data_IF_598907707261
#
_entry.id   IF_598907707261
#
_cell.length_a   1.000
_cell.length_b   1.000
_cell.length_c   1.000
_cell.angle_alpha   90.00
_cell.angle_beta   90.00
_cell.angle_gamma   90.00
#
_symmetry.space_group_name_H-M   'P 1'
#
loop_
_entity.id
_entity.type
_entity.pdbx_description
1 polymer ?
#
# COMPACT_ATOMS: atom_id res chain seq x y z
N UNK A 1 32.01 17.46 19.76
CA UNK A 1 31.63 18.86 18.98
C UNK A 1 30.86 18.57 17.39
N UNK A 2 31.18 17.62 17.35
CA UNK A 2 30.63 17.35 16.41
C UNK A 2 29.20 16.22 15.54
N UNK A 3 28.38 15.89 16.36
CA UNK A 3 27.33 15.40 16.45
C UNK A 3 26.26 15.93 15.97
N UNK A 4 25.89 17.30 16.90
CA UNK A 4 24.67 18.35 17.23
C UNK A 4 24.87 18.99 15.62
N UNK A 5 25.91 19.41 15.15
CA UNK A 5 26.41 19.66 13.91
C UNK A 5 25.69 18.98 12.57
N UNK A 6 26.20 17.72 12.70
CA UNK A 6 25.81 16.43 11.63
C UNK A 6 23.99 16.38 11.82
N UNK A 7 23.49 16.46 12.71
CA UNK A 7 22.49 16.22 12.92
C UNK A 7 21.71 17.68 12.36
N UNK A 8 21.80 18.68 12.67
CA UNK A 8 21.55 20.34 12.08
C UNK A 8 21.51 19.91 10.68
N UNK A 9 22.59 19.54 10.19
CA UNK A 9 22.43 19.53 8.84
C UNK A 9 22.07 18.55 7.80
N UNK A 10 21.70 17.38 8.76
CA UNK A 10 20.81 16.40 8.35
C UNK A 10 19.10 17.00 7.94
N UNK A 11 18.65 17.76 9.52
CA UNK A 11 17.75 18.01 9.36
C UNK A 11 17.18 19.45 8.41
N UNK A 12 17.94 20.29 8.16
CA UNK A 12 18.12 21.20 7.13
C UNK A 12 17.43 20.76 5.61
N UNK A 13 19.00 19.31 4.97
CA UNK A 13 18.46 18.61 4.33
C UNK A 13 17.47 18.00 4.18
N UNK A 14 16.74 17.37 4.98
CA UNK A 14 15.25 16.85 5.25
C UNK A 14 14.06 17.91 4.56
N UNK A 15 14.55 18.77 5.35
CA UNK A 15 13.46 20.20 5.25
C UNK A 15 13.31 20.67 3.83
N UNK A 16 14.66 20.92 3.08
CA UNK A 16 14.75 21.33 1.87
C UNK A 16 14.23 20.08 0.89
N UNK A 17 14.23 18.66 1.05
CA UNK A 17 13.89 17.22 0.55
C UNK A 17 12.07 17.52 0.72
N UNK A 18 11.46 17.86 1.79
CA UNK A 18 10.24 17.61 1.85
C UNK A 18 9.66 18.85 1.26
N UNK A 19 10.44 19.70 1.14
CA UNK A 19 10.06 21.11 0.40
C UNK A 19 9.89 20.47 -1.33
N UNK A 20 10.73 20.18 -1.54
CA UNK A 20 11.13 20.00 -3.02
C UNK A 20 9.87 18.61 -3.44
N UNK A 21 9.31 17.86 -2.70
CA UNK A 21 8.52 17.02 -2.86
C UNK A 21 7.54 17.16 -2.87
N UNK A 22 6.84 18.39 -2.03
CA UNK A 22 6.16 19.80 -2.63
C UNK A 22 6.02 20.40 -3.87
N UNK A 23 7.10 20.68 -4.59
CA UNK A 23 7.08 21.65 -5.43
C UNK A 23 6.98 20.54 -6.15
N UNK A 24 7.45 19.53 -6.30
CA UNK A 24 7.13 18.27 -7.76
C UNK A 24 5.87 17.60 -7.35
N UNK A 25 5.17 18.27 -6.85
CA UNK A 25 3.45 17.87 -6.59
C UNK A 25 3.27 16.63 -5.52
N UNK A 26 3.97 16.21 -4.99
CA UNK A 26 3.54 15.41 -3.81
C UNK A 26 2.90 15.88 -2.36
N UNK A 27 1.53 15.45 -2.49
CA UNK A 27 0.78 15.86 -1.76
C UNK A 27 1.11 16.08 -0.11
N UNK A 28 1.71 14.84 0.32
CA UNK A 28 2.31 14.66 1.45
C UNK A 28 3.72 13.66 1.70
N UNK A 29 4.65 14.07 2.32
CA UNK A 29 6.38 13.08 2.17
C UNK A 29 6.42 13.16 3.69
N UNK A 30 7.38 11.84 3.71
CA UNK A 30 7.64 11.34 5.20
C UNK A 30 9.13 10.52 5.14
N UNK A 31 10.06 10.66 6.06
CA UNK A 31 10.78 10.05 6.41
C UNK A 31 11.24 8.91 7.09
N UNK A 32 12.05 7.75 6.69
CA UNK A 32 12.43 6.95 7.56
C UNK A 32 14.45 6.44 7.73
N UNK A 33 14.77 6.17 8.85
CA UNK A 33 16.32 5.80 8.55
C UNK A 33 15.98 4.34 8.45
N UNK A 34 16.88 3.66 7.75
CA UNK A 34 16.84 2.08 7.08
C UNK A 34 17.28 1.18 8.75
N UNK A 35 17.68 2.20 9.63
CA UNK A 35 17.88 1.15 11.01
C UNK A 35 16.07 0.77 11.42
N UNK A 36 15.16 1.34 11.06
CA UNK A 36 13.43 1.56 11.72
C UNK A 36 13.22 -0.13 10.74
N UNK A 37 13.96 -1.22 9.72
CA UNK A 37 13.84 -2.14 9.13
C UNK A 37 14.17 -3.58 9.76
N UNK A 38 15.43 -2.74 10.74
CA UNK A 38 16.28 -4.21 11.24
C UNK A 38 15.58 -4.98 12.61
N UNK A 39 15.94 -5.78 12.89
CA UNK A 39 14.85 -6.78 13.97
C UNK A 39 16.39 -6.94 14.99
N UNK A 40 15.71 -6.89 16.53
CA UNK A 40 14.80 -5.74 16.68
C UNK A 40 14.76 -4.65 16.29
N UNK A 41 13.26 -4.11 16.29
CA UNK A 41 12.96 -2.98 15.27
C UNK A 41 13.33 -1.87 16.39
N UNK A 42 14.15 -0.54 16.15
CA UNK A 42 14.39 0.12 16.97
C UNK A 42 13.20 0.78 17.55
N UNK A 43 12.30 0.63 17.35
CA UNK A 43 10.96 1.18 17.53
C UNK A 43 9.90 0.17 18.36
N UNK A 44 9.16 0.44 19.14
CA UNK A 44 7.85 -0.47 19.90
C UNK A 44 6.86 -1.11 18.63
N UNK A 45 6.97 -2.33 18.13
CA UNK A 45 5.82 -2.58 17.62
C UNK A 45 4.30 -3.14 17.68
N UNK A 46 4.24 -2.92 19.14
CA UNK A 46 2.73 -3.14 19.67
C UNK A 46 2.20 -1.88 19.86
N UNK A 47 2.88 -1.21 19.96
CA UNK A 47 2.62 0.69 19.54
C UNK A 47 2.69 1.24 18.11
N UNK A 48 3.34 0.55 17.73
CA UNK A 48 3.15 0.89 15.79
C UNK A 48 3.10 -0.75 15.25
N UNK A 49 1.89 -1.22 15.02
CA UNK A 49 1.43 -2.15 14.72
C UNK A 49 2.06 -1.58 12.93
N UNK A 50 2.66 -2.70 12.29
CA UNK A 50 3.29 -2.61 10.63
C UNK A 50 3.10 -3.77 10.25
N UNK A 51 2.57 -3.69 8.48
CA UNK A 51 2.96 -4.81 7.90
C UNK A 51 3.66 -6.06 8.26
N UNK A 52 3.27 -7.16 8.71
CA UNK A 52 4.68 -8.39 8.39
C UNK A 52 5.61 -8.30 7.43
N UNK A 53 6.81 -8.25 8.20
CA UNK A 53 8.25 -8.40 7.42
C UNK A 53 7.87 -8.73 5.96
N UNK A 54 8.02 -8.27 5.09
CA UNK A 54 7.96 -8.44 3.63
C UNK A 54 8.85 -8.01 2.53
N UNK A 55 9.54 -8.24 1.79
CA UNK A 55 10.23 -7.88 0.83
C UNK A 55 11.46 -7.35 1.50
N UNK A 56 12.32 -7.15 0.51
CA UNK A 56 13.95 -6.92 0.39
C UNK A 56 14.17 -5.70 1.34
N UNK A 57 15.04 -6.04 2.30
CA UNK A 57 15.42 -5.15 3.36
C UNK A 57 15.90 -3.79 2.30
N UNK A 58 16.11 -2.22 3.02
CA UNK A 58 16.70 -1.29 1.64
C UNK A 58 17.96 -1.63 1.29
N UNK A 59 19.01 -2.06 2.24
CA UNK A 59 20.32 -2.30 2.37
C UNK A 59 20.35 -3.37 1.19
N UNK A 60 19.39 -4.28 0.55
CA UNK A 60 19.69 -5.08 -0.42
C UNK A 60 19.23 -4.70 -1.56
N UNK A 61 18.79 -3.69 -1.50
CA UNK A 61 17.89 -3.21 -2.96
C UNK A 61 19.34 -1.99 -3.32
N UNK A 62 20.11 -1.34 -2.03
CA UNK A 62 20.64 -0.28 -2.64
C UNK A 62 21.68 -0.20 -0.90
N UNK A 63 22.92 -1.09 -0.86
CA UNK A 63 24.03 -1.34 0.13
C UNK A 63 24.42 0.15 0.71
N UNK A 64 24.11 1.30 0.07
CA UNK A 64 24.51 2.67 0.31
C UNK A 64 23.36 3.33 1.19
N UNK A 65 22.35 2.83 1.56
CA UNK A 65 21.08 3.40 1.68
C UNK A 65 20.86 3.88 3.29
N UNK A 66 20.58 4.66 3.47
CA UNK A 66 20.97 5.16 5.03
C UNK A 66 19.13 5.95 5.18
N UNK A 67 18.27 5.95 4.26
CA UNK A 67 17.19 6.84 4.41
C UNK A 67 16.23 6.10 3.43
N UNK A 68 14.74 6.29 3.45
CA UNK A 68 13.73 5.82 2.83
C UNK A 68 12.74 6.93 3.06
N UNK A 69 12.57 7.23 1.87
CA UNK A 69 11.78 8.38 1.23
C UNK A 69 10.41 8.02 0.93
N UNK A 70 9.44 8.20 1.83
CA UNK A 70 7.67 8.06 0.95
C UNK A 70 6.95 9.13 0.83
N UNK A 71 6.44 9.46 -0.12
CA UNK A 71 5.78 10.65 -0.84
C UNK A 71 4.30 10.24 -0.87
N UNK A 72 3.31 10.61 -0.67
CA UNK A 72 1.76 10.51 -0.87
C UNK A 72 1.40 11.28 -1.90
N UNK A 73 0.28 10.83 -2.87
CA UNK A 73 -0.17 11.95 -3.54
C UNK A 73 -2.17 11.36 -3.50
N UNK A 74 -3.16 12.14 -2.93
CA UNK A 74 -3.88 11.87 -2.84
C UNK A 74 -5.41 11.73 -4.03
N UNK A 75 -5.88 10.54 -4.40
CA UNK A 75 -7.26 10.39 -5.37
C UNK A 75 -7.84 11.65 -5.11
N UNK A 76 -8.18 11.97 -6.45
CA UNK A 76 -9.51 12.40 -6.66
C UNK A 76 -10.78 12.00 -5.40
N UNK A 77 -11.41 13.01 -5.02
CA UNK A 77 -12.85 12.54 -4.32
C UNK A 77 -14.02 12.56 -5.71
N UNK A 78 -14.33 13.28 -6.93
CA UNK A 78 -14.60 13.07 -8.16
C UNK A 78 -14.33 11.82 -9.06
N UNK A 79 -13.43 11.10 -8.64
CA UNK A 79 -12.90 9.61 -9.30
C UNK A 79 -13.50 8.46 -8.50
N UNK A 80 -13.57 8.84 -7.13
CA UNK A 80 -13.40 7.65 -6.04
C UNK A 80 -15.36 8.22 -5.89
N UNK A 81 -15.95 8.99 -6.24
CA UNK A 81 -17.67 9.41 -6.11
C UNK A 81 -18.40 8.57 -7.76
N UNK A 82 -17.11 8.93 -8.61
CA UNK A 82 -17.61 8.02 -9.89
C UNK A 82 -17.82 6.75 -10.12
N UNK A 83 -16.73 6.19 -9.43
CA UNK A 83 -16.59 4.75 -9.04
C UNK A 83 -18.01 4.16 -8.31
N UNK A 84 -18.44 4.83 -7.76
CA UNK A 84 -19.45 4.58 -6.85
C UNK A 84 -21.06 4.29 -7.40
N UNK A 85 -21.05 4.81 -8.53
CA UNK A 85 -22.06 5.19 -9.15
C UNK A 85 -22.69 3.77 -9.75
N UNK A 86 -24.09 3.27 -10.59
CA UNK A 86 -24.42 2.29 -11.09
C UNK A 86 -23.48 1.88 -12.71
N UNK A 87 -23.42 3.19 -12.90
CA UNK A 87 -22.58 3.28 -14.66
C UNK A 87 -21.19 2.63 -14.56
N UNK A 88 -21.33 1.77 -15.98
CA UNK A 88 -19.96 0.81 -15.94
C UNK A 88 -18.43 2.32 -16.82
N UNK A 89 -17.69 2.71 -15.67
CA UNK A 89 -16.93 3.65 -15.95
C UNK A 89 -15.44 3.71 -15.52
N UNK A 90 -14.86 1.91 -15.34
CA UNK A 90 -13.83 1.51 -15.27
C UNK A 90 -12.84 2.64 -15.73
N UNK A 91 -12.68 3.08 -17.16
CA UNK A 91 -12.05 3.82 -17.26
C UNK A 91 -11.64 5.46 -16.48
N UNK A 92 -12.39 6.02 -16.01
CA UNK A 92 -12.13 7.36 -15.07
C UNK A 92 -11.46 6.69 -13.87
N UNK A 93 -11.69 5.52 -13.73
CA UNK A 93 -11.31 4.91 -12.06
C UNK A 93 -9.51 4.54 -12.55
N UNK A 94 -9.75 4.03 -13.78
CA UNK A 94 -8.16 2.91 -14.34
C UNK A 94 -7.40 4.29 -14.64
N UNK A 95 -7.51 5.41 -15.24
CA UNK A 95 -6.56 5.89 -15.79
C UNK A 95 -6.11 7.18 -14.76
N UNK A 96 -7.82 7.90 -13.81
CA UNK A 96 -7.20 9.07 -12.54
C UNK A 96 -7.10 8.36 -11.28
N UNK A 97 -7.40 6.95 -11.17
CA UNK A 97 -7.54 6.22 -9.79
C UNK A 97 -6.14 5.26 -9.99
N UNK A 98 -5.53 5.03 -10.70
CA UNK A 98 -4.78 4.05 -11.01
C UNK A 98 -3.40 4.08 -11.75
N UNK A 99 -3.66 4.71 -13.14
CA UNK A 99 -2.52 4.67 -14.47
C UNK A 99 -1.73 6.25 -14.33
N UNK A 100 -2.70 7.21 -14.00
CA UNK A 100 -2.10 8.26 -14.16
C UNK A 100 -1.66 8.99 -12.69
N UNK A 101 -2.07 8.53 -11.96
CA UNK A 101 -1.38 8.90 -10.01
C UNK A 101 0.02 8.11 -9.83
N UNK A 102 -0.14 6.51 -10.78
CA UNK A 102 1.49 6.10 -10.51
C UNK A 102 2.35 6.58 -11.34
N UNK A 103 2.12 7.45 -12.23
CA UNK A 103 2.95 8.05 -13.17
C UNK A 103 3.33 9.25 -12.53
N UNK A 104 2.52 10.28 -12.32
CA UNK A 104 2.80 11.04 -11.11
C UNK A 104 4.45 10.63 -10.16
N UNK A 105 3.46 9.18 -9.31
CA UNK A 105 4.39 9.02 -8.64
C UNK A 105 5.87 8.89 -8.93
N UNK A 106 6.11 7.95 -10.83
CA UNK A 106 7.31 7.80 -10.66
C UNK A 106 7.89 9.12 -11.34
N UNK A 107 7.65 10.22 -11.93
CA UNK A 107 7.95 11.20 -11.54
C UNK A 107 8.37 12.15 -11.09
N UNK A 108 7.63 11.81 -9.83
CA UNK A 108 8.21 12.80 -8.22
C UNK A 108 9.62 12.43 -8.06
N UNK A 109 9.54 10.87 -7.77
CA UNK A 109 10.35 9.99 -7.08
C UNK A 109 11.39 10.00 -7.98
N UNK A 110 11.32 10.38 -9.30
CA UNK A 110 12.88 10.41 -10.36
C UNK A 110 13.21 11.75 -9.86
N UNK A 111 12.40 12.83 -10.42
CA UNK A 111 13.14 13.92 -10.19
C UNK A 111 13.25 14.60 -8.31
N UNK A 112 12.75 13.80 -7.22
CA UNK A 112 13.72 13.62 -5.80
C UNK A 112 15.11 13.16 -6.10
N UNK A 113 14.81 11.90 -6.77
CA UNK A 113 16.48 11.12 -6.59
C UNK A 113 17.45 12.06 -7.58
N UNK A 114 16.83 12.65 -8.93
CA UNK A 114 17.74 13.85 -9.46
C UNK A 114 18.25 14.96 -8.65
N UNK A 115 17.62 15.29 -8.02
CA UNK A 115 17.91 16.27 -6.76
C UNK A 115 18.77 16.03 -5.91
N UNK A 116 18.51 14.53 -4.99
CA UNK A 116 19.45 14.28 -4.34
C UNK A 116 20.81 14.00 -4.89
N UNK A 117 20.97 13.39 -5.80
CA UNK A 117 22.60 13.13 -6.64
C UNK A 117 22.83 14.32 -7.01
N UNK A 118 22.16 15.48 -7.52
CA UNK A 118 22.72 16.91 -7.48
C UNK A 118 23.41 17.08 -6.05
N UNK A 119 22.85 16.88 -4.81
CA UNK A 119 23.21 17.33 -3.50
C UNK A 119 24.75 16.39 -3.38
N UNK A 120 24.72 15.46 -4.01
CA UNK A 120 25.93 14.70 -3.80
C UNK A 120 25.68 13.10 -3.03
N UNK A 121 24.18 12.87 -2.87
CA UNK A 121 23.30 11.60 -2.08
C UNK A 121 22.93 10.49 -3.32
N UNK A 122 23.54 9.63 -3.94
CA UNK A 122 23.17 8.56 -4.21
C UNK A 122 22.14 7.93 -4.19
N UNK A 123 20.99 8.01 -5.31
CA UNK A 123 19.58 7.48 -4.73
C UNK A 123 19.07 6.51 -5.86
N UNK A 124 18.22 5.32 -5.32
CA UNK A 124 17.62 4.44 -5.85
C UNK A 124 15.69 5.27 -6.19
N UNK A 125 15.22 5.58 -7.43
CA UNK A 125 13.82 6.15 -7.22
C UNK A 125 13.12 4.72 -7.50
N UNK A 126 12.23 4.33 -6.72
CA UNK A 126 11.32 3.26 -6.72
C UNK A 126 9.83 3.41 -7.51
N UNK A 127 9.48 4.57 -7.67
CA UNK A 127 7.78 5.10 -7.90
C UNK A 127 7.34 4.44 -7.21
N UNK A 128 6.33 4.04 -7.63
CA UNK A 128 4.85 2.97 -6.87
C UNK A 128 5.11 2.00 -6.68
N UNK A 129 6.70 1.16 -6.40
CA UNK A 129 6.83 -0.33 -6.51
C UNK A 129 6.25 -0.93 -7.67
N UNK A 130 7.07 -0.43 -9.08
CA UNK A 130 6.50 -1.82 -9.94
C UNK A 130 6.46 -3.14 -9.65
N UNK A 131 5.77 -4.15 -10.09
CA UNK A 131 6.28 -5.35 -9.97
C UNK A 131 7.43 -6.13 -11.09
N UNK A 132 8.66 -6.61 -10.71
CA UNK A 132 9.07 -7.62 -11.21
C UNK A 132 8.66 -8.79 -11.80
N UNK A 133 9.04 -9.01 -13.14
CA UNK A 133 8.77 -10.36 -13.72
C UNK A 133 10.08 -10.89 -13.60
N UNK A 134 10.39 -12.02 -13.09
CA UNK A 134 12.03 -12.26 -12.61
C UNK A 134 11.65 -14.05 -12.02
N UNK A 135 12.21 -15.16 -13.82
CA UNK A 135 12.41 -16.48 -12.60
C UNK A 135 13.53 -17.15 -13.79
N UNK A 136 14.57 -17.10 -13.44
CA UNK A 136 15.27 -17.66 -14.01
C UNK A 136 15.38 -19.47 -14.18
N UNK A 137 14.42 -19.58 -13.46
CA UNK A 137 13.58 -21.62 -14.32
C UNK A 137 13.09 -21.37 -15.66
N UNK A 138 12.33 -20.03 -16.05
CA UNK A 138 11.73 -19.52 -17.23
C UNK A 138 12.63 -19.56 -18.38
N UNK A 139 14.15 -19.49 -18.38
CA UNK A 139 15.21 -20.14 -18.93
C UNK A 139 15.22 -21.33 -19.45
N UNK A 140 15.17 -22.15 -18.83
CA UNK A 140 15.34 -23.43 -18.78
C UNK A 140 13.97 -24.51 -19.09
N UNK A 141 12.71 -23.71 -18.78
CA UNK A 141 11.33 -24.48 -19.08
C UNK A 141 10.32 -23.38 -19.49
N UNK A 142 9.95 -23.09 -20.79
CA UNK A 142 9.09 -22.81 -21.86
C UNK A 142 7.67 -22.25 -21.03
N UNK A 143 7.42 -23.42 -19.95
CA UNK A 143 5.79 -23.36 -19.73
C UNK A 143 5.68 -22.75 -18.27
N UNK A 144 7.25 -22.33 -17.67
CA UNK A 144 6.59 -21.52 -16.53
C UNK A 144 6.59 -20.04 -17.30
N UNK A 145 5.69 -19.65 -16.22
CA UNK A 145 5.37 -18.21 -16.42
C UNK A 145 5.58 -17.50 -15.74
N UNK A 146 6.67 -16.82 -15.78
CA UNK A 146 7.54 -15.62 -14.84
C UNK A 146 6.49 -14.66 -14.10
N UNK A 147 6.61 -15.36 -12.65
CA UNK A 147 5.66 -14.80 -11.84
C UNK A 147 6.12 -13.48 -11.64
N UNK A 148 5.06 -12.63 -11.27
CA UNK A 148 5.19 -11.49 -10.79
C UNK A 148 5.67 -10.87 -9.18
N UNK A 149 7.05 -10.67 -9.16
CA UNK A 149 7.38 -10.10 -7.35
C UNK A 149 7.52 -8.78 -7.24
N UNK A 150 7.06 -8.28 -5.92
CA UNK A 150 7.36 -6.87 -6.01
C UNK A 150 8.76 -6.73 -4.74
N UNK A 151 9.49 -6.11 -5.33
CA UNK A 151 10.89 -5.34 -4.47
C UNK A 151 10.88 -5.19 -2.86
N UNK A 152 9.64 -4.44 -2.81
CA UNK A 152 9.67 -3.54 -1.68
C UNK A 152 8.06 -3.53 -0.84
N UNK A 153 7.98 -3.14 0.63
CA UNK A 153 6.77 -2.80 0.75
C UNK A 153 6.26 -1.76 1.19
N UNK A 154 5.65 -1.13 0.22
CA UNK A 154 5.97 0.31 0.10
C UNK A 154 4.40 0.85 1.17
N UNK A 155 3.40 0.00 1.50
CA UNK A 155 2.65 -0.03 2.85
C UNK A 155 3.35 -0.10 4.27
N UNK A 156 4.61 -0.70 4.34
CA UNK A 156 5.09 -0.78 5.92
C UNK A 156 6.24 0.13 5.50
N UNK A 157 6.63 0.39 4.31
CA UNK A 157 7.78 1.32 4.36
C UNK A 157 6.95 3.21 4.71
N UNK A 158 5.99 3.26 4.36
CA UNK A 158 4.94 4.32 4.93
C UNK A 158 4.43 4.27 6.46
N UNK A 159 4.60 3.12 7.04
CA UNK A 159 4.02 2.83 8.15
C UNK A 159 5.35 3.60 9.14
N UNK A 160 6.60 2.72 8.79
CA UNK A 160 7.87 3.17 9.44
C UNK A 160 8.48 4.52 9.43
N UNK A 161 8.26 5.14 8.07
CA UNK A 161 8.48 6.16 7.73
C UNK A 161 7.67 7.61 8.37
N UNK A 162 6.49 6.94 9.22
CA UNK A 162 5.53 8.37 10.02
C UNK A 162 4.37 8.46 9.13
N UNK A 163 4.47 8.19 8.12
CA UNK A 163 3.21 9.15 6.28
C UNK A 163 2.05 8.12 7.23
N UNK A 164 1.61 7.38 7.49
CA UNK A 164 0.61 6.42 7.65
C UNK A 164 0.45 5.21 8.72
N UNK A 165 -0.76 4.51 9.06
CA UNK A 165 -1.26 3.83 9.91
C UNK A 165 -2.13 2.97 9.00
N UNK A 166 -1.60 1.38 9.30
CA UNK A 166 -2.89 0.20 8.82
C UNK A 166 -3.82 0.81 9.42
N UNK A 167 -4.99 0.35 8.22
CA UNK A 167 -6.16 0.70 8.50
C UNK A 167 -6.86 -0.44 8.96
N UNK A 168 -8.00 -0.74 8.77
CA UNK A 168 -9.04 -1.72 9.02
C UNK A 168 -9.10 -2.14 7.44
N UNK A 169 -9.25 -1.50 6.47
CA UNK A 169 -9.05 -1.58 5.27
C UNK A 169 -8.46 -2.75 4.81
N UNK A 170 -7.32 -3.01 5.45
CA UNK A 170 -5.46 -3.39 4.73
C UNK A 170 -4.93 -1.83 4.45
N UNK A 171 -5.45 -1.01 4.07
CA UNK A 171 -4.23 0.09 3.51
C UNK A 171 -3.42 1.13 4.40
N UNK A 172 -2.77 1.77 3.86
CA UNK A 172 -2.02 2.73 4.89
C UNK A 172 -3.07 3.96 4.87
N UNK A 173 -3.43 4.09 5.99
CA UNK A 173 -4.33 5.40 6.31
C UNK A 173 -3.48 6.81 6.64
N UNK A 174 -3.12 8.00 6.04
CA UNK A 174 -2.48 8.99 6.89
C UNK A 174 -3.83 10.18 7.34
N UNK A 175 -3.44 11.26 7.96
CA UNK A 175 -4.11 11.67 8.77
C UNK A 175 -4.99 12.76 7.92
N UNK A 176 -4.37 13.63 7.08
CA UNK A 176 -4.83 14.06 5.80
C UNK A 176 -6.22 13.90 5.35
N UNK A 177 -5.39 12.53 4.34
CA UNK A 177 -6.59 11.89 2.70
C UNK A 177 -7.06 10.70 3.56
N UNK A 178 -6.84 10.05 4.77
CA UNK A 178 -7.04 8.45 5.16
C UNK A 178 -6.32 7.53 4.22
N UNK A 179 -7.50 6.53 3.53
CA UNK A 179 -6.85 5.64 2.72
C UNK A 179 -7.04 5.70 1.61
N UNK A 180 -7.23 7.04 1.03
CA UNK A 180 -7.26 7.57 0.11
C UNK A 180 -5.98 8.13 -1.18
N UNK A 181 -4.94 7.44 -0.97
CA UNK A 181 -3.67 8.03 -1.01
C UNK A 181 -3.09 6.90 -2.56
N UNK A 182 -2.46 6.88 -2.78
CA UNK A 182 -1.26 6.16 -3.63
C UNK A 182 -0.11 6.51 -2.65
N UNK A 183 1.21 5.85 -2.83
CA UNK A 183 2.11 6.28 -2.22
C UNK A 183 3.33 5.50 -2.99
N UNK A 184 4.35 6.38 -3.43
CA UNK A 184 5.55 6.22 -4.03
C UNK A 184 6.86 6.16 -2.52
N UNK A 185 7.97 5.80 -3.40
CA UNK A 185 9.38 5.48 -3.09
C UNK A 185 10.06 5.92 -3.65
N UNK A 186 11.24 6.21 -2.42
CA UNK A 186 12.98 6.17 -2.82
C UNK A 186 13.91 5.63 -2.27
N UNK A 187 15.00 4.90 -1.99
CA UNK A 187 15.98 5.21 -1.57
C UNK A 187 17.18 5.73 -1.64
N UNK A 188 17.87 6.28 0.18
CA UNK A 188 18.85 7.67 -0.76
C UNK A 188 20.10 6.69 0.46
N UNK A 189 21.14 7.27 0.17
CA UNK A 189 22.47 7.75 0.89
C UNK A 189 22.39 8.92 1.73
N UNK A 190 21.55 9.83 1.42
CA UNK A 190 21.66 10.76 2.24
C UNK A 190 21.09 10.25 3.58
N UNK A 191 21.57 11.07 4.90
CA UNK A 191 21.53 10.93 6.22
C UNK A 191 20.34 11.96 6.34
N UNK A 192 19.29 11.36 6.32
CA UNK A 192 17.73 12.25 6.51
C UNK A 192 17.23 12.03 8.02
N UNK A 193 17.01 12.80 8.65
CA UNK A 193 15.79 12.44 10.36
C UNK A 193 14.76 12.27 9.74
N UNK A 194 14.53 10.87 10.10
CA UNK A 194 12.88 10.03 10.45
C UNK A 194 11.86 11.07 11.14
N UNK A 195 10.75 11.03 9.87
CA UNK A 195 9.47 11.23 11.00
C UNK A 195 9.19 10.28 12.35
N UNK A 196 8.81 11.18 13.46
CA UNK A 196 8.13 10.58 14.42
C UNK A 196 7.08 9.68 13.97
N UNK A 197 6.91 8.19 14.58
CA UNK A 197 6.21 7.11 14.03
C UNK A 197 4.67 7.20 14.85
N UNK A 198 3.76 7.23 13.78
CA UNK A 198 2.11 7.38 14.39
C UNK A 198 1.89 6.40 15.06
N UNK A 199 0.94 6.39 16.75
CA UNK A 199 0.62 5.42 17.28
C UNK A 199 -0.88 5.69 17.63
N UNK A 200 -1.54 4.82 18.01
CA UNK A 200 -3.07 4.26 17.92
C UNK A 200 -3.80 3.74 16.81
N UNK A 201 -4.97 3.15 17.11
CA UNK A 201 -5.52 2.98 15.78
C UNK A 201 -5.64 3.82 14.67
N UNK A 202 -5.83 4.33 13.63
CA UNK A 202 -6.43 5.48 12.97
C UNK A 202 -8.09 5.15 12.76
N UNK A 203 -8.60 3.85 13.20
CA UNK A 203 -9.96 3.36 12.69
C UNK A 203 -10.63 3.63 14.01
N UNK A 204 -11.79 4.39 14.04
CA UNK A 204 -12.55 4.21 14.98
C UNK A 204 -12.95 2.71 15.84
N UNK A 205 -12.73 2.51 16.44
CA UNK A 205 -13.26 0.98 17.18
C UNK A 205 -14.56 0.40 16.46
N UNK A 206 -15.72 0.87 16.42
CA UNK A 206 -16.94 0.30 15.74
C UNK A 206 -17.48 0.37 14.52
N UNK A 207 -16.63 0.75 13.64
CA UNK A 207 -16.25 1.25 11.91
C UNK A 207 -16.07 0.36 11.61
N UNK A 208 -16.77 -0.35 10.75
CA UNK A 208 -16.93 -1.61 10.06
C UNK A 208 -17.18 -1.35 8.30
N UNK A 209 -17.53 0.02 7.53
CA UNK A 209 -17.94 0.99 6.66
C UNK A 209 -16.99 -0.51 5.54
N UNK A 210 -15.61 -0.60 5.59
CA UNK A 210 -14.98 -0.78 4.66
C UNK A 210 -15.68 -2.12 4.33
N UNK A 211 -15.70 -3.26 5.43
CA UNK A 211 -16.30 -4.77 5.46
C UNK A 211 -17.85 -4.73 4.89
N UNK A 212 -18.45 -3.83 5.23
CA UNK A 212 -20.40 -3.52 5.26
C UNK A 212 -20.26 -3.65 2.96
N UNK A 213 -19.44 -2.72 2.70
CA UNK A 213 -19.31 -2.53 1.57
C UNK A 213 -18.23 -3.33 0.47
N UNK A 214 -18.01 -4.51 0.89
CA UNK A 214 -17.11 -5.32 0.30
C UNK A 214 -17.94 -6.66 -0.44
N UNK A 215 -18.30 -6.48 -1.37
CA UNK A 215 -19.07 -7.83 -2.07
C UNK A 215 -18.43 -9.10 -1.77
N UNK A 216 -17.37 -8.93 -1.97
CA UNK A 216 -16.65 -10.71 -1.39
C UNK A 216 -16.44 -10.78 -0.07
N UNK A 217 -16.89 -10.08 0.86
CA UNK A 217 -16.67 -10.15 2.10
C UNK A 217 -14.80 -10.39 2.56
N UNK A 218 -14.16 -9.73 1.92
CA UNK A 218 -12.47 -10.01 1.58
C UNK A 218 -11.73 -9.22 2.86
N UNK A 219 -12.49 -8.78 4.12
CA UNK A 219 -11.65 -7.69 5.23
C UNK A 219 -12.19 -8.31 6.42
N UNK A 220 -11.00 -8.54 6.87
CA UNK A 220 -11.59 -9.05 8.55
C UNK A 220 -11.98 -8.18 9.35
N UNK A 221 -12.00 -7.88 11.00
CA UNK A 221 -12.25 -6.62 11.89
C UNK A 221 -10.79 -6.37 12.20
N UNK A 222 -9.88 -7.57 12.26
CA UNK A 222 -8.42 -7.40 12.69
C UNK A 222 -7.86 -6.54 11.23
N UNK A 223 -8.26 -5.86 10.03
CA UNK A 223 -7.85 -5.26 9.39
C UNK A 223 -6.94 -6.45 8.68
N UNK A 224 -6.85 -7.80 8.34
CA UNK A 224 -6.22 -8.39 7.82
C UNK A 224 -7.46 -8.78 6.05
N UNK A 225 -7.16 -8.71 5.36
CA UNK A 225 -8.00 -9.00 3.65
C UNK A 225 -6.92 -10.23 3.44
N UNK A 226 -8.37 -11.07 2.72
CA UNK A 226 -8.03 -12.24 2.14
C UNK A 226 -8.00 -11.52 0.74
N UNK A 227 -6.67 -11.49 0.01
CA UNK A 227 -6.46 -11.17 -1.25
C UNK A 227 -6.83 -12.28 -2.04
N UNK A 228 -7.44 -13.61 -1.81
CA UNK A 228 -8.33 -14.81 -2.78
C UNK A 228 -9.66 -14.21 -2.75
N UNK A 229 -10.30 -13.61 -1.66
CA UNK A 229 -11.32 -13.07 -1.91
C UNK A 229 -11.41 -11.85 -2.81
N UNK A 230 -10.47 -10.99 -2.35
CA UNK A 230 -10.39 -9.88 -3.12
C UNK A 230 -10.27 -10.16 -4.66
N UNK A 231 -9.22 -11.12 -4.49
CA UNK A 231 -8.86 -11.14 -6.25
C UNK A 231 -9.96 -11.87 -7.09
N UNK A 232 -11.13 -12.75 -6.37
CA UNK A 232 -12.17 -13.71 -7.27
C UNK A 232 -12.81 -12.13 -7.41
N UNK A 233 -13.17 -11.19 -7.43
CA UNK A 233 -13.97 -9.71 -7.50
C UNK A 233 -12.76 -9.28 -8.81
N UNK A 234 -11.82 -9.85 -9.50
CA UNK A 234 -11.50 -9.24 -10.92
C UNK A 234 -12.53 -9.96 -11.96
N UNK A 235 -13.44 -9.76 -12.11
CA UNK A 235 -14.24 -10.92 -13.32
C UNK A 235 -13.90 -12.53 -12.75
N UNK A 236 -13.45 -13.38 -11.62
CA UNK A 236 -13.10 -14.43 -11.34
C UNK A 236 -14.29 -15.22 -10.17
N UNK A 237 -15.18 -14.03 -10.09
CA UNK A 237 -16.73 -14.68 -9.15
C UNK A 237 -17.29 -15.96 -9.33
N UNK A 238 -16.93 -16.69 -10.02
CA UNK A 238 -17.47 -18.21 -10.65
C UNK A 238 -16.42 -19.17 -10.80
N UNK A 239 -15.05 -18.74 -9.97
CA UNK A 239 -14.03 -19.52 -9.33
C UNK A 239 -14.08 -20.30 -8.35
N UNK A 240 -14.00 -21.96 -8.11
CA UNK A 240 -13.78 -22.59 -6.63
C UNK A 240 -12.49 -22.03 -5.84
N UNK A 241 -12.63 -22.27 -4.80
CA UNK A 241 -11.42 -21.81 -3.91
C UNK A 241 -10.17 -22.14 -4.35
N UNK A 242 -10.13 -23.59 -4.86
CA UNK A 242 -9.27 -24.35 -5.24
C UNK A 242 -8.43 -23.90 -6.45
N UNK A 243 -9.69 -23.85 -7.43
CA UNK A 243 -8.77 -23.35 -8.36
C UNK A 243 -8.63 -21.90 -8.73
N UNK A 244 -9.02 -20.99 -8.18
CA UNK A 244 -8.17 -19.71 -7.70
C UNK A 244 -7.44 -19.73 -7.51
N UNK A 245 -7.42 -19.98 -5.99
CA UNK A 245 -6.15 -20.10 -5.17
C UNK A 245 -4.81 -20.67 -6.12
N UNK A 246 -4.98 -22.05 -6.82
CA UNK A 246 -4.09 -22.84 -7.38
C UNK A 246 -3.40 -21.49 -8.95
N UNK A 247 -4.29 -20.81 -9.37
CA UNK A 247 -4.36 -19.94 -10.21
C UNK A 247 -3.38 -18.66 -9.63
N UNK A 248 -3.44 -18.31 -8.59
CA UNK A 248 -3.45 -17.92 -8.19
C UNK A 248 -1.49 -17.44 -7.40
N UNK A 249 -1.26 -18.73 -6.68
CA UNK A 249 -0.40 -19.39 -6.79
C UNK A 249 0.54 -18.82 -7.79
N UNK A 250 0.19 -19.20 -9.03
CA UNK A 250 1.12 -19.40 -10.04
C UNK A 250 1.20 -18.53 -10.50
N UNK A 251 0.59 -17.04 -10.49
CA UNK A 251 0.76 -15.71 -10.82
C UNK A 251 1.62 -14.65 -9.97
N UNK A 252 0.96 -15.07 -8.66
CA UNK A 252 1.70 -14.18 -7.20
C UNK A 252 2.30 -15.11 -6.58
N UNK A 253 3.16 -15.57 -6.62
CA UNK A 253 4.25 -16.94 -5.76
C UNK A 253 4.58 -15.86 -4.65
N UNK A 254 4.11 -16.39 -3.49
CA UNK A 254 4.59 -15.69 -2.19
C UNK A 254 6.17 -16.38 -2.13
N UNK A 255 7.05 -15.46 -1.32
CA UNK A 255 8.10 -16.03 -0.54
C UNK A 255 7.62 -16.54 0.90
N UNK A 256 6.89 -16.47 1.58
CA UNK A 256 6.10 -16.97 2.51
C UNK A 256 5.44 -18.19 2.41
N UNK A 257 5.41 -18.84 1.50
CA UNK A 257 4.68 -20.49 1.49
C UNK A 257 2.91 -20.04 1.29
N UNK A 258 2.34 -20.47 2.31
CA UNK A 258 1.14 -20.63 2.09
C UNK A 258 0.29 -19.97 2.38
N UNK A 259 0.73 -18.47 2.81
CA UNK A 259 0.06 -17.14 3.16
C UNK A 259 -0.33 -16.65 2.18
N UNK A 260 -1.79 -16.43 2.21
CA UNK A 260 -2.99 -15.49 1.17
C UNK A 260 -2.34 -14.04 1.36
N UNK A 261 -0.85 -13.86 0.84
CA UNK A 261 0.31 -12.68 0.76
C UNK A 261 0.68 -12.49 -0.62
N UNK A 262 0.44 -11.08 -1.44
CA UNK A 262 0.41 -11.38 -2.87
C UNK A 262 1.70 -9.48 -3.00
N UNK A 263 1.99 -9.97 -4.10
CA UNK A 263 2.73 -8.46 -4.69
C UNK A 263 1.89 -7.81 -4.15
N UNK A 264 0.13 -7.31 -3.86
CA UNK A 264 -0.05 -6.25 -3.92
C UNK A 264 -0.24 -5.40 -2.66
N UNK A 265 0.13 -6.80 -1.77
CA UNK A 265 0.25 -5.95 -0.14
C UNK A 265 1.72 -5.00 -0.27
N UNK A 266 2.24 -5.52 -1.25
CA UNK A 266 3.65 -4.08 -1.11
C UNK A 266 3.33 -2.78 -2.29
N UNK A 267 2.11 -2.97 -2.94
CA UNK A 267 1.63 -1.72 -3.58
C UNK A 267 0.47 -0.77 -2.24
N UNK A 268 0.37 0.38 -2.47
CA UNK A 268 -0.11 1.19 -2.00
C UNK A 268 -2.06 1.03 -2.06
N UNK A 269 -2.22 1.05 -3.37
CA UNK A 269 -3.79 0.47 -3.45
C UNK A 269 -3.54 -0.51 -5.17
N UNK A 270 -4.00 -1.80 -5.09
CA UNK A 270 -4.10 -2.30 -6.33
C UNK A 270 -5.31 -2.22 -6.92
N UNK A 271 -4.99 -1.53 -8.46
CA UNK A 271 -5.97 -1.23 -9.62
C UNK A 271 -6.04 -1.17 -11.14
N UNK A 272 -5.34 -2.55 -10.91
CA UNK A 272 -4.77 -2.71 -12.32
C UNK A 272 -5.56 -3.79 -13.30
N UNK A 273 -6.81 -4.34 -12.02
CA UNK A 273 -7.74 -5.15 -12.69
C UNK A 273 -9.17 -4.39 -12.64
N UNK A 274 -9.87 -4.89 -13.65
CA UNK A 274 -11.44 -3.93 -13.49
C UNK A 274 -11.93 -4.70 -12.38
N UNK A 275 -12.22 -4.37 -11.47
CA UNK A 275 -12.42 -4.44 -10.34
C UNK A 275 -14.18 -4.07 -10.07
N UNK A 276 -14.78 -5.04 -10.19
CA UNK A 276 -16.37 -4.60 -9.72
C UNK A 276 -16.72 -4.51 -8.22
N UNK A 277 -15.80 -4.58 -7.28
CA UNK A 277 -16.13 -3.91 -6.39
C UNK A 277 -15.97 -2.58 -6.35
N UNK A 278 -15.57 -1.78 -7.19
CA UNK A 278 -15.46 -0.28 -7.23
C UNK A 278 -14.97 0.29 -6.24
N UNK A 279 -13.85 -0.36 -5.61
CA UNK A 279 -13.12 0.14 -4.64
C UNK A 279 -13.59 0.64 -3.80
N UNK A 280 -14.88 0.06 -3.43
CA UNK A 280 -15.56 0.72 -2.44
C UNK A 280 -14.89 0.92 -0.97
N UNK A 281 -14.28 -0.13 -0.55
CA UNK A 281 -13.25 -0.06 0.87
C UNK A 281 -12.37 1.31 0.75
N UNK A 282 -12.34 1.29 0.00
CA UNK A 282 -11.46 3.12 -0.56
C UNK A 282 -12.36 4.55 -0.48
N UNK A 283 -13.48 4.31 -1.60
CA UNK A 283 -14.51 5.20 -1.71
C UNK A 283 -15.13 5.53 -0.41
N UNK A 284 -15.51 4.59 -0.28
CA UNK A 284 -16.58 4.85 1.16
C UNK A 284 -15.84 4.92 2.66
N UNK A 285 -14.24 4.80 2.47
CA UNK A 285 -13.92 5.07 3.47
C UNK A 285 -13.64 6.50 4.80
N UNK A 286 -14.18 6.78 5.74
CA UNK A 286 -14.31 8.05 6.35
C UNK A 286 -13.29 8.70 6.96
N UNK A 287 -11.86 7.53 6.73
CA UNK A 287 -10.71 8.53 7.59
C UNK A 287 -10.46 9.69 6.40
N UNK A 288 -9.73 10.77 7.28
CA UNK A 288 -9.15 11.76 6.51
C UNK A 288 -10.03 12.97 6.94
N UNK A 289 -9.51 14.11 6.43
CA UNK A 289 -10.18 15.46 6.91
C UNK A 289 -11.32 15.79 5.91
N UNK A 290 -11.28 15.09 4.84
CA UNK A 290 -12.74 15.22 3.91
C UNK A 290 -13.17 14.21 3.63
N UNK A 291 -14.10 13.06 4.49
CA UNK A 291 -14.95 12.21 4.42
C UNK A 291 -15.74 12.33 3.37
N UNK A 292 -16.17 11.63 2.01
CA UNK A 292 -17.28 11.30 1.10
C UNK A 292 -18.73 11.71 1.98
N UNK A 293 -19.32 13.15 1.29
CA UNK A 293 -20.61 13.48 1.80
C UNK A 293 -21.44 12.13 1.58
N UNK A 294 -22.57 12.59 2.76
CA UNK A 294 -23.63 11.60 2.89
C UNK A 294 -22.72 9.74 3.03
N UNK A 295 -21.91 9.87 3.68
CA UNK A 295 -21.12 7.78 3.09
C UNK A 295 -21.73 7.18 3.82
N UNK A 296 -22.85 7.28 4.92
CA UNK A 296 -23.87 5.98 5.38
C UNK A 296 -25.22 5.76 4.59
N UNK A 297 -25.47 6.81 4.06
CA UNK A 297 -26.53 6.68 2.99
C UNK A 297 -26.35 6.20 1.57
N UNK A 298 -24.94 6.09 1.12
CA UNK A 298 -24.50 5.70 -0.19
C UNK A 298 -24.05 4.20 0.03
N UNK A 299 -23.36 4.36 1.79
CA UNK A 299 -23.18 2.56 1.54
C UNK A 299 -24.04 1.71 2.23
N UNK A 300 -25.93 2.18 2.34
CA UNK A 300 -26.75 1.64 2.62
C UNK A 300 -27.27 1.32 0.91
N UNK A 301 -27.29 2.32 0.03
CA UNK A 301 -27.43 2.25 -1.65
C UNK A 301 -26.46 1.19 -1.90
N UNK A 302 -25.19 1.41 -1.75
CA UNK A 302 -24.26 0.86 -2.32
C UNK A 302 -24.83 -0.76 -2.73
N UNK A 303 -25.64 -1.61 -2.41
CA UNK A 303 -25.84 -2.85 -2.06
C UNK A 303 -26.74 -2.90 -3.51
N UNK A 304 -27.68 -2.47 -3.82
CA UNK A 304 -28.06 -1.89 -5.12
C UNK A 304 -27.26 -2.05 -6.30
N UNK A 305 -26.18 -1.30 -6.24
CA UNK A 305 -24.87 -0.86 -7.49
C UNK A 305 -23.72 -2.45 -7.36
N UNK A 306 -23.47 -2.58 -6.62
CA UNK A 306 -22.73 -3.72 -6.63
C UNK A 306 -23.24 -4.71 -5.44
N UNK A 307 -24.12 -5.95 -5.50
CA UNK A 307 -24.80 -6.49 -4.48
C UNK A 307 -23.37 -7.40 -3.95
N UNK A 308 -23.73 -7.84 -2.65
CA UNK A 308 -22.89 -8.76 -2.41
C UNK A 308 -22.87 -10.67 -2.65
N UNK A 309 -21.64 -11.21 -2.97
CA UNK A 309 -21.03 -12.13 -3.58
C UNK A 309 -21.17 -13.39 -3.03
N UNK A 310 -21.52 -14.39 -2.64
CA UNK A 310 -21.54 -15.58 -2.54
C UNK A 310 -20.77 -16.11 -3.15
N UNK A 311 -19.31 -16.91 -2.48
CA UNK A 311 -18.52 -17.66 -3.51
C UNK A 311 -18.13 -19.05 -2.91
N UNK A 312 -18.57 -20.06 -3.35
CA UNK A 312 -18.18 -20.90 -3.03
C UNK A 312 -17.06 -21.64 -2.89
N UNK A 313 -17.06 -22.68 -1.64
CA UNK A 313 -16.45 -23.14 -0.90
C UNK A 313 -14.83 -22.10 -0.34
N UNK A 314 -15.09 -20.69 -0.23
CA UNK A 314 -14.17 -19.78 0.10
C UNK A 314 -14.41 -19.88 1.88
N UNK A 315 -13.12 -20.06 2.32
CA UNK A 315 -13.01 -20.00 4.01
C UNK A 315 -13.63 -18.69 4.34
N UNK A 316 -14.18 -18.35 5.59
CA UNK A 316 -14.88 -17.15 5.78
C UNK A 316 -13.54 -16.13 5.64
N UNK A 317 -14.39 -14.89 5.87
CA UNK A 317 -13.24 -13.56 5.76
C UNK A 317 -12.90 -13.66 7.57
N UNK A 318 -13.61 -14.53 8.80
CA UNK A 318 -13.07 -15.09 9.92
C UNK A 318 -12.09 -15.63 10.37
N UNK A 319 -11.76 -16.80 9.19
CA UNK A 319 -10.87 -17.87 9.46
C UNK A 319 -9.68 -17.15 8.59
N UNK A 320 -9.53 -16.21 7.96
CA UNK A 320 -8.01 -15.09 8.27
C UNK A 320 -8.29 -14.70 9.49
N UNK A 321 -8.62 -14.78 9.95
CA UNK A 321 -8.08 -13.63 11.63
C UNK A 321 -6.98 -14.08 11.87
N UNK A 322 -5.73 -13.56 12.12
CA UNK A 322 -4.36 -13.74 12.71
C UNK A 322 -5.11 -13.85 13.72
N UNK A 323 -4.81 -15.07 14.46
CA UNK A 323 -4.58 -15.16 16.22
C UNK A 323 -3.82 -14.01 16.73
N UNK A 324 -3.40 -13.72 17.81
CA UNK A 324 -2.37 -12.84 18.57
C UNK A 324 -1.29 -13.18 18.73
N UNK A 325 -1.50 -15.15 18.36
CA UNK A 325 -0.72 -15.57 18.81
C UNK A 325 0.44 -15.50 17.28
N UNK A 326 -0.23 -15.62 16.44
CA UNK A 326 1.28 -15.62 15.38
C UNK A 326 1.14 -13.60 14.47
N UNK A 327 1.47 -13.07 15.36
CA UNK A 327 2.01 -11.73 15.72
C UNK A 327 3.35 -11.68 16.17
N UNK A 328 3.81 -12.69 17.15
CA UNK A 328 4.64 -12.98 17.67
C UNK A 328 6.02 -14.13 17.45
N UNK A 329 5.62 -14.30 15.98
CA UNK A 329 6.42 -15.42 15.89
C UNK A 329 7.34 -15.05 14.63
#
# INVERSE_FOLDING_TARGET
>A
MDETRTDAASADLTDALKQKAHELGADDVAVAPVARWDDPPAFDSQAVPVYPHSGHHPTELMPSAQSVVMVAIRLLDGVLDNTTTPIKNTGVQGNFGYVFPNRRLNEITFGLALWLEQCGHRSVPMGYNIGSRYDHRADADASIIAPAYSMFSMKRAAVLAGLGRKAKNGLVSNQHFGTRIRLGGLLTAAPLTGNALLEGDPCPPSCRICMDVCPTEAISQTGRVSHLRCYADAGRRGMDFETLRASFKQRYPCDRGNEDYTMNDYLAIEGNDNRICKIACVAFCPLGERPMPDVMRRVADFASVCPPVELQGFPSAHDFEVTEAEEGA
#
